data_IF_972696422074
#
_entry.id   IF_972696422074
#
_cell.length_a   1.000
_cell.length_b   1.000
_cell.length_c   1.000
_cell.angle_alpha   90.00
_cell.angle_beta   90.00
_cell.angle_gamma   90.00
#
_symmetry.space_group_name_H-M   'P 1'
#
loop_
_entity.id
_entity.type
_entity.pdbx_description
1 polymer ?
#
# COMPACT_ATOMS: atom_id res chain seq x y z
N UNK A 1 11.37 32.00 -18.00
CA UNK A 1 10.81 32.12 -16.80
C UNK A 1 11.63 30.52 -16.78
N UNK A 2 11.99 30.10 -15.32
CA UNK A 2 12.86 29.15 -15.46
C UNK A 2 11.30 27.66 -15.04
N UNK A 3 11.22 27.17 -15.86
CA UNK A 3 10.76 25.78 -15.37
C UNK A 3 10.34 25.19 -14.51
N UNK A 4 9.66 25.10 -13.49
CA UNK A 4 9.72 24.10 -12.16
C UNK A 4 9.45 23.11 -12.13
N UNK A 5 9.76 22.22 -12.18
CA UNK A 5 9.96 20.78 -12.53
C UNK A 5 9.17 19.97 -10.83
N UNK A 6 7.83 19.31 -11.52
CA UNK A 6 7.31 19.00 -10.05
C UNK A 6 8.34 17.93 -9.73
N UNK A 7 8.16 17.30 -8.49
CA UNK A 7 9.53 16.19 -7.86
C UNK A 7 8.67 14.90 -8.16
N UNK A 8 7.89 14.67 -8.49
CA UNK A 8 6.92 13.28 -9.45
C UNK A 8 7.29 13.22 -11.02
N UNK A 9 7.65 14.09 -11.50
CA UNK A 9 7.84 13.83 -13.20
C UNK A 9 9.30 13.68 -13.08
N UNK A 10 10.11 14.31 -12.16
CA UNK A 10 11.75 13.45 -12.09
C UNK A 10 11.37 12.18 -11.47
N UNK A 11 10.54 11.37 -10.64
CA UNK A 11 10.27 10.25 -10.40
C UNK A 11 11.38 9.28 -10.86
N UNK A 12 12.70 8.76 -10.29
CA UNK A 12 13.60 7.72 -10.57
C UNK A 12 12.77 6.19 -10.94
N UNK A 13 11.49 5.79 -10.25
CA UNK A 13 11.15 4.43 -10.37
C UNK A 13 10.49 4.14 -11.10
N UNK A 14 9.56 3.21 -11.48
CA UNK A 14 8.70 3.08 -12.07
C UNK A 14 7.22 3.35 -11.79
N UNK A 15 6.46 4.04 -10.53
CA UNK A 15 5.59 4.09 -10.43
C UNK A 15 5.30 5.10 -11.26
N UNK A 16 3.72 5.04 -11.21
CA UNK A 16 2.28 5.97 -11.69
C UNK A 16 2.03 6.98 -10.85
N UNK A 17 1.80 8.23 -11.42
CA UNK A 17 1.57 9.46 -10.74
C UNK A 17 0.18 9.31 -11.04
N UNK A 18 -0.84 10.17 -10.35
CA UNK A 18 -2.07 10.69 -11.04
C UNK A 18 -2.67 11.96 -9.85
N UNK A 19 -3.24 12.50 -10.42
CA UNK A 19 -3.69 14.01 -9.60
C UNK A 19 -3.07 14.76 -9.07
N UNK A 20 -1.65 15.13 -10.40
CA UNK A 20 -1.17 15.98 -10.04
C UNK A 20 0.45 15.67 -8.72
N UNK A 21 0.25 13.92 -8.67
CA UNK A 21 1.39 13.56 -7.89
C UNK A 21 0.56 13.28 -6.85
N UNK A 22 -0.75 13.83 -6.59
CA UNK A 22 -1.11 13.35 -5.54
C UNK A 22 -1.75 11.84 -5.11
N UNK A 23 -1.62 10.75 -6.20
CA UNK A 23 -1.98 9.57 -5.88
C UNK A 23 -0.39 9.10 -6.61
N UNK A 24 -0.38 7.99 -5.86
CA UNK A 24 0.84 6.90 -6.43
C UNK A 24 0.69 5.33 -6.32
N UNK A 25 0.90 4.91 -7.20
CA UNK A 25 0.62 3.62 -7.36
C UNK A 25 2.07 3.12 -8.20
N UNK A 26 1.98 1.33 -7.87
CA UNK A 26 2.70 0.84 -8.62
C UNK A 26 2.50 0.19 -10.59
N UNK A 27 3.50 0.20 -11.36
CA UNK A 27 3.33 0.19 -12.79
C UNK A 27 2.28 -0.28 -13.02
N UNK A 28 1.72 -1.63 -12.68
CA UNK A 28 0.58 -2.83 -13.16
C UNK A 28 -0.82 -3.10 -12.26
N UNK A 29 -1.40 -2.19 -12.42
CA UNK A 29 -2.80 -1.61 -11.32
C UNK A 29 -3.86 -2.76 -11.48
N UNK A 30 -3.72 -3.57 -12.65
CA UNK A 30 -5.01 -4.28 -13.37
C UNK A 30 -5.89 -4.66 -12.19
N UNK A 31 -4.83 -5.59 -11.40
CA UNK A 31 -5.34 -6.59 -10.09
C UNK A 31 -5.29 -5.64 -9.44
N UNK A 32 -5.17 -4.41 -8.99
CA UNK A 32 -5.81 -3.85 -8.36
C UNK A 32 -7.26 -3.21 -7.92
N UNK A 33 -7.27 -3.17 -9.65
CA UNK A 33 -8.97 -2.64 -9.58
C UNK A 33 -9.77 -3.87 -9.89
N UNK A 34 -9.33 -4.72 -10.08
CA UNK A 34 -10.19 -6.12 -9.67
C UNK A 34 -10.60 -6.38 -8.47
N UNK A 35 -9.71 -6.03 -7.81
CA UNK A 35 -9.88 -6.30 -5.99
C UNK A 35 -10.82 -4.91 -5.68
N UNK A 36 -10.92 -3.86 -5.73
CA UNK A 36 -11.82 -3.01 -6.22
C UNK A 36 -13.18 -3.22 -5.94
N UNK A 37 -13.29 -4.04 -7.59
CA UNK A 37 -14.69 -4.06 -8.20
C UNK A 37 -15.26 -5.12 -7.26
N UNK A 38 -14.47 -6.26 -6.74
CA UNK A 38 -14.64 -7.38 -5.87
C UNK A 38 -15.20 -6.86 -4.76
N UNK A 39 -14.46 -5.87 -3.62
CA UNK A 39 -15.07 -5.48 -3.05
C UNK A 39 -16.23 -5.06 -2.76
N UNK A 40 -16.63 -3.80 -3.80
CA UNK A 40 -17.39 -3.21 -3.95
C UNK A 40 -18.68 -4.34 -4.36
N UNK A 41 -18.38 -4.65 -5.62
CA UNK A 41 -19.56 -5.57 -6.25
C UNK A 41 -20.41 -6.83 -4.83
N UNK A 42 -19.29 -6.98 -4.19
CA UNK A 42 -19.94 -8.57 -3.28
C UNK A 42 -20.44 -7.61 -1.77
N UNK A 43 -20.37 -6.59 -1.54
CA UNK A 43 -20.73 -5.64 -0.79
C UNK A 43 -22.02 -5.40 -0.84
N UNK A 44 -22.20 -4.49 -1.98
CA UNK A 44 -23.26 -3.59 -2.78
C UNK A 44 -24.50 -4.79 -2.54
N UNK A 45 -23.80 -6.28 -3.62
CA UNK A 45 -24.68 -7.84 -3.30
C UNK A 45 -25.63 -7.77 -2.05
N UNK A 46 -24.59 -7.89 -0.60
CA UNK A 46 -25.04 -7.53 0.52
C UNK A 46 -26.15 -7.06 1.37
N UNK A 47 -25.19 -5.58 0.98
CA UNK A 47 -26.23 -4.46 1.25
C UNK A 47 -27.62 -3.96 0.50
N UNK A 48 -27.98 -4.57 -0.45
CA UNK A 48 -28.80 -4.59 -1.35
C UNK A 48 -29.86 -5.99 -1.31
N UNK A 49 -29.21 -7.52 -0.70
CA UNK A 49 -30.33 -8.79 -1.04
C UNK A 49 -30.26 -9.08 0.40
N UNK A 50 -29.38 -8.85 1.34
CA UNK A 50 -29.37 -9.67 2.42
C UNK A 50 -29.91 -8.72 3.83
N UNK A 51 -28.97 -7.38 3.98
CA UNK A 51 -29.59 -6.53 4.83
C UNK A 51 -31.16 -5.88 4.96
N UNK A 52 -31.75 -5.90 4.09
CA UNK A 52 -33.03 -5.52 4.25
C UNK A 52 -33.67 -6.92 5.17
N UNK A 53 -33.20 -8.28 5.14
CA UNK A 53 -33.67 -9.47 5.75
C UNK A 53 -33.67 -9.06 7.47
N UNK A 54 -32.10 -8.42 7.37
CA UNK A 54 -31.59 -8.57 8.58
C UNK A 54 -32.30 -7.65 9.56
N UNK A 55 -32.07 -6.53 8.84
CA UNK A 55 -32.64 -5.58 9.65
C UNK A 55 -34.20 -5.40 9.91
N UNK A 56 -34.94 -5.93 9.36
CA UNK A 56 -36.33 -6.57 9.79
C UNK A 56 -36.76 -7.72 10.46
N UNK A 57 -35.92 -8.39 10.56
CA UNK A 57 -35.94 -9.96 10.95
C UNK A 57 -35.11 -10.05 12.19
N UNK A 58 -34.07 -10.09 11.93
CA UNK A 58 -32.75 -9.95 13.23
C UNK A 58 -32.53 -9.10 14.07
N UNK A 59 -31.92 -8.10 13.04
CA UNK A 59 -31.51 -6.60 13.87
C UNK A 59 -30.94 -5.57 12.95
N UNK A 60 -31.36 -4.22 13.24
CA UNK A 60 -30.42 -3.23 12.11
C UNK A 60 -29.31 -2.77 12.28
N UNK A 61 -28.90 -3.31 13.95
CA UNK A 61 -27.15 -3.29 13.96
C UNK A 61 -26.40 -3.67 13.20
N UNK A 62 -26.72 -5.01 13.02
CA UNK A 62 -25.84 -5.66 11.56
C UNK A 62 -25.49 -4.92 10.66
N UNK A 63 -26.57 -4.46 9.85
CA UNK A 63 -26.27 -3.51 8.78
C UNK A 63 -25.40 -2.48 8.72
N UNK A 64 -25.71 -2.16 10.29
CA UNK A 64 -24.89 -0.67 10.42
C UNK A 64 -23.98 -0.76 10.64
N UNK A 65 -22.90 -1.88 11.45
CA UNK A 65 -22.25 -2.36 11.37
C UNK A 65 -21.13 -2.74 10.48
N UNK A 66 -22.02 -2.88 9.51
CA UNK A 66 -21.16 -3.45 8.09
C UNK A 66 -20.86 -2.29 7.15
N UNK A 67 -21.72 -1.06 6.93
CA UNK A 67 -21.63 0.29 6.83
C UNK A 67 -20.12 0.82 7.00
N UNK A 68 -20.34 0.90 8.75
CA UNK A 68 -19.11 1.02 8.68
C UNK A 68 -17.92 0.66 8.66
N UNK A 69 -17.44 -0.95 8.51
CA UNK A 69 -16.26 -1.41 8.20
C UNK A 69 -16.27 -1.34 6.65
N UNK A 70 -17.43 -1.54 6.19
CA UNK A 70 -16.95 -1.30 4.26
C UNK A 70 -16.04 0.23 4.16
N UNK A 71 -16.61 0.85 5.25
CA UNK A 71 -16.06 2.44 5.02
C UNK A 71 -14.53 2.22 5.44
N UNK A 72 -14.39 2.03 6.60
CA UNK A 72 -12.53 1.41 6.65
C UNK A 72 -12.13 0.63 5.98
N UNK A 73 -12.67 -0.47 5.82
CA UNK A 73 -12.17 -1.33 4.28
C UNK A 73 -11.81 -0.29 2.82
N UNK A 74 -12.86 0.09 2.45
CA UNK A 74 -12.47 0.87 1.12
C UNK A 74 -11.27 2.20 1.93
N UNK A 75 -11.59 3.00 2.57
CA UNK A 75 -10.42 4.06 3.06
C UNK A 75 -9.09 3.51 3.12
N UNK A 76 -9.04 2.09 4.16
CA UNK A 76 -7.82 1.91 4.08
C UNK A 76 -7.20 1.07 3.32
N UNK A 77 -8.26 0.76 2.17
CA UNK A 77 -7.49 -0.35 1.01
C UNK A 77 -6.71 0.79 0.21
N UNK A 78 -7.75 2.56 -0.31
CA UNK A 78 -6.91 3.80 -0.72
C UNK A 78 -5.59 4.39 0.30
N UNK A 79 -5.63 4.22 0.79
CA UNK A 79 -4.67 4.99 2.12
C UNK A 79 -3.66 3.84 1.96
N UNK A 80 -3.89 3.12 1.70
CA UNK A 80 -2.71 1.73 1.16
C UNK A 80 -1.91 1.64 0.20
N UNK A 81 -2.99 1.66 -0.95
CA UNK A 81 -2.66 1.92 -2.23
C UNK A 81 -2.18 3.16 -2.58
N UNK A 82 -2.55 4.55 -2.13
CA UNK A 82 -2.03 5.47 -2.92
C UNK A 82 -0.95 6.59 -2.03
N UNK A 83 -0.70 5.49 -0.60
CA UNK A 83 0.08 6.56 0.15
C UNK A 83 1.63 5.85 -0.81
N UNK A 84 2.72 7.27 -0.51
CA UNK A 84 3.99 6.65 -0.71
C UNK A 84 4.49 5.69 0.74
N UNK A 85 4.88 3.94 -0.10
CA UNK A 85 5.36 3.48 1.21
C UNK A 85 6.96 3.74 1.70
N UNK A 86 7.28 4.80 1.75
CA UNK A 86 8.33 5.32 2.07
C UNK A 86 9.79 4.94 1.38
N UNK A 87 9.59 5.69 -0.27
CA UNK A 87 10.62 5.52 -0.97
C UNK A 87 12.18 5.93 -0.51
N UNK A 88 13.09 5.37 -1.27
CA UNK A 88 14.67 5.87 -0.78
C UNK A 88 14.68 6.08 -1.68
N UNK A 89 15.17 8.09 -1.61
CA UNK A 89 15.64 8.58 -3.02
C UNK A 89 17.25 8.65 -3.06
N UNK A 90 18.20 8.69 -4.01
CA UNK A 90 19.50 9.21 -3.70
C UNK A 90 19.35 10.44 -2.94
N UNK A 91 21.14 10.52 -2.64
CA UNK A 91 21.32 12.25 -2.00
C UNK A 91 21.90 12.80 -3.15
N UNK A 92 21.24 13.52 -4.02
CA UNK A 92 22.56 13.86 -5.16
C UNK A 92 23.40 14.66 -4.69
N UNK A 93 23.90 14.86 -3.59
CA UNK A 93 25.25 15.56 -2.89
C UNK A 93 26.38 14.92 -3.22
N UNK A 94 26.90 13.80 -3.75
CA UNK A 94 28.12 12.98 -3.73
C UNK A 94 28.26 13.22 -5.09
N UNK A 95 29.90 14.08 -5.43
CA UNK A 95 30.77 14.20 -6.26
C UNK A 95 30.99 12.63 -6.97
N UNK A 96 30.92 12.77 -8.55
CA UNK A 96 30.74 11.77 -9.24
C UNK A 96 32.30 10.71 -8.61
N UNK A 97 32.20 9.52 -7.99
CA UNK A 97 33.45 8.95 -7.74
C UNK A 97 34.09 8.16 -9.32
N UNK A 98 35.31 7.90 -9.11
CA UNK A 98 35.76 7.75 -10.43
C UNK A 98 35.83 5.84 -10.97
N UNK A 99 35.46 5.77 -9.38
CA UNK A 99 35.46 4.35 -8.76
C UNK A 99 33.99 3.96 -8.29
N UNK A 100 33.74 2.15 -8.36
CA UNK A 100 32.67 1.80 -8.22
C UNK A 100 32.25 2.38 -6.53
N UNK A 101 30.81 2.58 -5.76
CA UNK A 101 31.70 2.27 -4.50
C UNK A 101 31.40 0.87 -4.13
N UNK A 102 31.45 0.43 -2.76
CA UNK A 102 31.94 -0.54 -2.33
C UNK A 102 30.49 -1.50 -1.74
N UNK A 103 30.16 -2.57 -2.13
CA UNK A 103 29.42 -3.22 -1.80
C UNK A 103 28.29 -2.87 -0.39
N UNK A 104 29.40 -2.98 0.78
CA UNK A 104 28.79 -2.84 1.43
C UNK A 104 29.61 -2.07 2.42
N UNK A 105 28.63 -0.80 3.34
CA UNK A 105 29.19 0.77 4.16
C UNK A 105 28.53 0.36 5.96
N UNK A 106 29.76 0.00 6.78
CA UNK A 106 29.24 -0.33 8.15
C UNK A 106 29.29 1.35 8.46
N UNK A 107 28.25 1.43 9.42
CA UNK A 107 27.84 2.40 10.00
C UNK A 107 27.48 2.50 11.36
N UNK A 108 27.51 3.25 12.29
CA UNK A 108 27.56 3.01 13.57
C UNK A 108 26.17 3.66 13.78
N UNK A 109 25.01 3.11 14.45
CA UNK A 109 23.54 3.59 14.79
C UNK A 109 23.26 2.93 16.62
N UNK A 110 23.05 4.23 17.42
CA UNK A 110 22.81 3.79 18.60
C UNK A 110 23.93 2.79 19.43
N UNK A 111 25.30 3.24 18.75
CA UNK A 111 26.59 2.43 19.02
C UNK A 111 26.39 0.76 18.55
N UNK A 112 25.88 0.26 17.88
CA UNK A 112 25.46 -0.71 17.22
C UNK A 112 25.88 -0.54 16.05
N UNK A 113 27.35 -1.89 15.43
CA UNK A 113 27.73 -1.09 13.91
C UNK A 113 26.66 -2.54 13.04
N UNK A 114 26.19 -1.63 12.06
CA UNK A 114 25.56 -2.12 10.88
C UNK A 114 25.55 -2.03 9.79
N UNK A 115 25.96 -3.22 8.62
CA UNK A 115 26.51 -3.07 7.41
C UNK A 115 25.14 -2.79 6.32
N UNK A 116 25.79 -1.62 5.75
CA UNK A 116 24.29 -1.56 4.93
C UNK A 116 24.64 -2.01 3.53
N UNK A 117 23.68 -2.36 2.58
CA UNK A 117 24.15 -2.91 1.25
C UNK A 117 23.81 -2.19 0.23
N UNK A 118 24.67 -1.87 -0.72
CA UNK A 118 24.57 -0.64 -1.55
C UNK A 118 23.67 -1.47 -2.86
N UNK A 119 22.69 -0.19 -3.38
CA UNK A 119 21.27 -1.29 -4.59
C UNK A 119 22.08 -0.13 -5.74
N UNK A 120 22.84 -1.26 -6.45
CA UNK A 120 23.36 -0.62 -7.78
C UNK A 120 22.15 -0.15 -8.54
N UNK A 121 20.86 -0.31 -8.38
CA UNK A 121 19.86 0.67 -9.25
C UNK A 121 19.49 1.67 -9.09
N UNK A 122 19.14 1.55 -7.33
CA UNK A 122 18.76 3.12 -6.88
C UNK A 122 20.10 4.11 -6.55
N UNK A 123 21.14 3.51 -7.31
CA UNK A 123 22.07 4.48 -6.51
C UNK A 123 22.75 4.75 -4.78
N UNK A 124 22.13 3.93 -4.21
CA UNK A 124 22.08 4.27 -2.69
C UNK A 124 22.63 3.13 -1.49
N UNK A 125 23.50 3.57 -0.96
CA UNK A 125 22.93 2.54 0.21
C UNK A 125 21.81 2.13 1.27
N UNK A 126 21.55 1.05 0.69
CA UNK A 126 20.19 0.95 1.67
C UNK A 126 19.67 1.23 3.34
N UNK A 127 19.17 2.37 3.73
CA UNK A 127 18.98 2.30 4.85
C UNK A 127 18.83 0.90 5.53
N UNK A 128 19.10 0.84 6.95
CA UNK A 128 18.43 -0.46 7.85
C UNK A 128 16.87 -1.10 7.17
N UNK A 129 17.07 -2.20 6.64
CA UNK A 129 15.13 -2.99 6.77
C UNK A 129 14.97 -2.42 5.17
N UNK A 130 15.70 -1.65 4.53
CA UNK A 130 15.52 -1.69 2.95
C UNK A 130 15.40 -1.99 2.35
N UNK A 131 14.51 -2.52 1.12
CA UNK A 131 15.13 -3.69 0.13
C UNK A 131 14.43 -3.07 -1.54
N UNK A 132 15.38 -3.27 -2.20
CA UNK A 132 14.69 -2.90 -3.77
C UNK A 132 13.89 -3.85 -4.31
N UNK A 133 12.46 -3.05 -4.65
CA UNK A 133 11.42 -3.87 -5.29
C UNK A 133 12.12 -3.65 -6.99
N UNK A 134 11.93 -4.98 -7.35
CA UNK A 134 12.21 -4.73 -9.20
C UNK A 134 11.16 -4.42 -9.87
N UNK A 135 9.92 -4.70 -9.66
CA UNK A 135 8.62 -4.46 -9.97
C UNK A 135 8.67 -3.07 -10.23
N UNK A 136 8.59 -1.50 -9.09
CA UNK A 136 8.45 -0.70 -9.04
C UNK A 136 9.68 0.27 -9.08
N UNK A 137 10.80 -0.63 -9.57
CA UNK A 137 12.30 0.10 -9.44
C UNK A 137 12.36 0.82 -8.50
N UNK A 138 12.44 0.66 -7.12
CA UNK A 138 12.55 1.34 -6.40
C UNK A 138 12.81 1.02 -5.09
N UNK A 139 13.93 1.55 -4.02
CA UNK A 139 14.11 1.47 -3.05
C UNK A 139 12.95 1.43 -1.83
N UNK A 140 11.90 0.73 -0.75
CA UNK A 140 11.40 1.00 0.15
C UNK A 140 12.28 0.89 1.53
N UNK A 141 11.56 1.69 2.50
CA UNK A 141 11.93 1.63 3.47
C UNK A 141 11.05 0.38 4.82
N UNK A 142 11.98 -0.44 5.42
CA UNK A 142 10.76 -1.59 6.01
C UNK A 142 10.17 -2.39 5.19
N UNK A 143 10.68 -2.42 3.78
CA UNK A 143 10.09 -3.15 2.80
C UNK A 143 9.41 -4.31 3.42
N UNK A 144 8.18 -4.85 3.26
CA UNK A 144 7.67 -6.12 3.71
C UNK A 144 7.53 -6.83 2.24
N UNK A 145 6.38 -5.91 1.32
CA UNK A 145 6.42 -6.82 -0.01
C UNK A 145 5.84 -5.58 -1.05
N UNK A 146 5.92 -6.51 -2.23
CA UNK A 146 4.99 -6.16 -3.55
C UNK A 146 3.55 -6.27 -3.20
N UNK A 147 2.39 -5.66 -2.93
CA UNK A 147 1.73 -6.14 -3.38
C UNK A 147 0.75 -6.05 -4.19
N UNK A 148 0.05 -6.56 -5.49
CA UNK A 148 -0.73 -6.04 -6.66
C UNK A 148 -2.21 -5.88 -6.04
N UNK A 149 -2.53 -6.87 -5.27
CA UNK A 149 -3.56 -6.31 -4.76
C UNK A 149 -4.47 -4.84 -4.80
N UNK A 150 -3.08 -4.13 -3.65
CA UNK A 150 -3.29 -3.16 -3.22
C UNK A 150 -2.83 -2.16 -4.06
N UNK A 151 -2.05 -2.69 -5.50
CA UNK A 151 -1.61 -2.01 -6.41
C UNK A 151 -0.30 -1.16 -6.04
N UNK A 152 0.62 -1.23 -4.98
CA UNK A 152 1.89 -0.87 -4.68
C UNK A 152 2.46 -1.56 -3.80
N UNK A 153 3.56 -1.20 -3.41
CA UNK A 153 4.80 -1.48 -2.22
C UNK A 153 3.48 -1.56 -0.74
N UNK A 154 3.95 -2.71 0.47
CA UNK A 154 4.12 -2.09 1.50
C UNK A 154 5.20 -1.90 2.10
N UNK A 155 5.10 -1.03 3.26
CA UNK A 155 6.46 -0.56 3.54
C UNK A 155 6.05 0.32 4.59
N UNK A 156 6.90 1.12 4.63
CA UNK A 156 7.21 1.64 6.83
C UNK A 156 5.47 2.67 6.58
N UNK A 157 5.35 3.70 5.70
CA UNK A 157 4.61 4.62 5.66
C UNK A 157 3.19 4.22 5.73
N UNK A 158 2.98 2.76 4.76
CA UNK A 158 1.65 2.29 4.59
C UNK A 158 1.44 1.26 5.48
N UNK A 159 2.39 0.60 5.82
CA UNK A 159 1.84 -0.85 6.57
C UNK A 159 0.83 -1.04 7.73
N UNK A 160 0.70 0.27 8.82
CA UNK A 160 -0.84 0.68 9.42
C UNK A 160 -2.04 0.56 8.81
N UNK A 161 -1.95 0.86 7.57
CA UNK A 161 -3.51 0.92 6.75
C UNK A 161 -3.43 -0.25 5.86
N UNK A 162 -2.27 -1.08 5.81
CA UNK A 162 -2.45 -2.65 4.98
C UNK A 162 -3.05 -3.43 6.38
N UNK A 163 -2.46 -3.20 7.33
CA UNK A 163 -2.83 -4.06 7.97
C UNK A 163 -4.40 -3.60 8.96
N UNK A 164 -4.71 -2.51 8.89
CA UNK A 164 -6.17 -2.21 9.37
C UNK A 164 -7.13 -2.63 8.25
N UNK A 165 -7.01 -2.82 6.63
CA UNK A 165 -7.26 -2.93 5.99
C UNK A 165 -7.43 -4.80 5.60
N UNK A 166 -6.66 -5.32 5.99
CA UNK A 166 -6.84 -6.56 6.00
C UNK A 166 -8.18 -7.34 7.27
N UNK A 167 -7.47 -6.55 8.72
CA UNK A 167 -8.51 -6.96 10.06
C UNK A 167 -9.74 -6.55 9.61
N UNK A 168 -10.19 -5.19 8.81
CA UNK A 168 -11.80 -4.67 8.42
C UNK A 168 -12.50 -5.45 7.25
N UNK A 169 -11.11 -6.33 6.29
CA UNK A 169 -11.87 -7.22 5.38
C UNK A 169 -12.58 -8.54 6.10
N UNK A 170 -11.76 -9.00 6.38
CA UNK A 170 -11.66 -9.97 7.42
C UNK A 170 -12.92 -10.02 8.13
N UNK A 171 -12.95 -9.14 9.05
CA UNK A 171 -14.46 -8.86 9.83
C UNK A 171 -15.61 -9.02 9.44
N UNK A 172 -15.90 -7.82 7.85
CA UNK A 172 -17.11 -7.73 7.38
C UNK A 172 -17.01 -8.99 5.92
N UNK A 173 -16.04 -9.87 5.80
CA UNK A 173 -16.26 -11.04 5.31
C UNK A 173 -16.89 -11.87 6.21
N UNK A 174 -16.60 -12.11 7.48
CA UNK A 174 -17.11 -13.06 8.78
C UNK A 174 -18.85 -12.90 8.91
N UNK A 175 -19.24 -11.53 8.85
CA UNK A 175 -20.24 -10.90 8.87
C UNK A 175 -21.43 -11.21 7.75
N UNK A 176 -20.90 -10.53 6.52
CA UNK A 176 -21.69 -11.29 5.33
C UNK A 176 -21.82 -12.85 5.28
N UNK A 177 -21.10 -13.41 5.96
CA UNK A 177 -21.33 -15.24 5.41
C UNK A 177 -22.49 -15.42 6.97
N UNK A 178 -21.91 -15.08 8.15
CA UNK A 178 -23.30 -14.74 9.15
C UNK A 178 -24.07 -14.77 8.84
N UNK A 179 -24.70 -13.38 7.91
CA UNK A 179 -25.68 -12.73 7.62
C UNK A 179 -26.46 -13.58 6.59
N UNK A 180 -25.93 -14.21 5.51
CA UNK A 180 -26.06 -15.29 4.59
C UNK A 180 -26.88 -16.56 5.33
N UNK A 181 -26.04 -17.05 6.36
CA UNK A 181 -26.33 -17.83 7.05
C UNK A 181 -27.77 -18.16 7.75
N UNK A 182 -27.72 -16.85 8.27
CA UNK A 182 -29.26 -16.44 9.41
C UNK A 182 -30.37 -16.34 8.16
N UNK A 183 -29.65 -15.71 7.25
CA UNK A 183 -31.01 -15.67 5.92
C UNK A 183 -31.98 -16.85 5.87
N UNK A 184 -30.83 -17.69 5.65
CA UNK A 184 -31.46 -19.44 4.45
C UNK A 184 -32.02 -19.86 5.75
N UNK A 185 -31.82 -19.61 7.12
CA UNK A 185 -32.69 -20.44 8.69
C UNK A 185 -33.57 -19.97 9.11
#
# INVERSE_FOLDING_TARGET
MAKVTRKWEMFPGRNRFCCDGRLMMAPHAAVFYINVILIIGTSVLFFVFDCPYLSRRVTPVIPVISGVLFLFVIGSLFKTSFTDPDISIPNNGGTPTIRPPPRTKEVVIKGNSIKLKYCVTCKIFRPPRASHCSLCNNCVENFDHHCPWVGNCVGRRNYRFFYMFIVCLSLLIIIVFIGAYLKID
#
